data_IF_401821992531
#
_entry.id   IF_401821992531
#
_cell.length_a   1.000
_cell.length_b   1.000
_cell.length_c   1.000
_cell.angle_alpha   90.00
_cell.angle_beta   90.00
_cell.angle_gamma   90.00
#
_symmetry.space_group_name_H-M   'P 1'
#
loop_
_entity.id
_entity.type
_entity.pdbx_description
1 polymer ?
#
# COMPACT_ATOMS: atom_id res chain seq x y z
N UNK A 1 -11.62 -2.11 21.40
CA UNK A 1 -11.24 -1.54 20.16
C UNK A 1 -10.14 -2.29 19.49
N UNK A 2 -9.42 -2.55 18.54
CA UNK A 2 -8.24 -3.31 17.96
C UNK A 2 -7.17 -2.64 19.03
N UNK A 3 -6.29 -3.86 18.67
CA UNK A 3 -4.91 -3.77 18.79
C UNK A 3 -4.01 -2.61 18.22
N UNK A 4 -3.66 -1.52 18.73
CA UNK A 4 -2.85 -0.62 17.43
C UNK A 4 -0.91 -0.73 17.78
N UNK A 5 -0.51 -0.76 17.05
CA UNK A 5 0.74 -0.51 16.94
C UNK A 5 1.04 0.89 16.38
N UNK A 6 2.19 1.83 16.88
CA UNK A 6 2.56 3.58 16.78
C UNK A 6 3.49 2.97 16.13
N UNK A 7 3.71 4.14 14.91
CA UNK A 7 4.79 3.99 14.09
C UNK A 7 5.66 4.93 14.24
N UNK A 8 6.45 4.95 13.59
CA UNK A 8 7.58 6.14 13.77
C UNK A 8 7.20 7.63 13.29
N UNK A 9 6.48 7.40 12.18
CA UNK A 9 5.98 8.95 11.90
C UNK A 9 4.78 9.58 12.69
N UNK A 10 4.82 8.74 14.11
CA UNK A 10 3.72 8.81 14.83
C UNK A 10 2.21 8.38 14.82
N UNK A 11 1.83 8.04 13.84
CA UNK A 11 -0.03 7.56 13.27
C UNK A 11 0.47 5.78 13.75
N UNK A 12 -0.64 5.58 14.09
CA UNK A 12 -1.26 4.36 14.61
C UNK A 12 -1.55 2.85 13.57
N UNK A 13 -0.89 1.98 13.37
CA UNK A 13 -1.58 1.16 12.70
C UNK A 13 -2.51 0.01 13.17
N UNK A 14 -3.47 -0.67 12.45
CA UNK A 14 -4.28 -1.83 13.41
C UNK A 14 -2.88 -3.12 13.14
N UNK A 15 -3.05 -3.48 14.39
CA UNK A 15 -2.04 -4.64 14.48
C UNK A 15 -2.44 -6.14 13.86
N UNK A 16 -3.81 -6.09 13.81
CA UNK A 16 -4.35 -7.26 12.64
C UNK A 16 -4.67 -6.38 11.36
N UNK A 17 -4.40 -7.22 10.00
CA UNK A 17 -4.94 -6.87 8.74
C UNK A 17 -5.11 -8.03 8.09
N UNK A 18 -6.02 -8.00 7.05
CA UNK A 18 -5.95 -9.41 6.30
C UNK A 18 -5.59 -8.65 4.70
N UNK A 19 -4.65 -9.44 4.42
CA UNK A 19 -3.99 -9.46 3.16
C UNK A 19 -4.51 -10.05 2.15
N UNK A 20 -5.26 -9.83 0.94
CA UNK A 20 -5.69 -9.90 -0.27
C UNK A 20 -4.74 -10.43 -1.30
N UNK A 21 -3.28 -10.60 -1.53
CA UNK A 21 -2.28 -11.00 -2.22
C UNK A 21 -3.04 -12.24 -3.21
N UNK A 22 -3.63 -12.81 -3.21
CA UNK A 22 -4.09 -14.28 -3.36
C UNK A 22 -5.66 -14.26 -4.41
N UNK A 23 -6.04 -12.73 -3.75
CA UNK A 23 -7.32 -12.43 -4.74
C UNK A 23 -7.58 -12.31 -6.08
N UNK A 24 -6.02 -12.08 -6.64
CA UNK A 24 -6.49 -11.50 -8.04
C UNK A 24 -5.24 -12.80 -8.62
N UNK A 25 -5.32 -13.56 -8.08
CA UNK A 25 -4.09 -14.67 -8.74
C UNK A 25 -5.52 -15.66 -9.86
N UNK A 26 -6.58 -15.55 -9.86
CA UNK A 26 -6.85 -16.16 -10.26
C UNK A 26 -7.59 -15.60 -11.82
N UNK A 27 -7.14 -14.24 -12.01
CA UNK A 27 -7.71 -13.45 -13.30
C UNK A 27 -9.18 -12.57 -13.40
N UNK A 28 -9.82 -13.23 -12.02
CA UNK A 28 -10.75 -12.85 -11.26
C UNK A 28 -11.19 -11.58 -9.75
N UNK A 29 -11.43 -10.47 -9.63
CA UNK A 29 -11.33 -10.20 -8.57
C UNK A 29 -12.61 -10.44 -7.68
N UNK A 30 -13.33 -11.10 -8.10
CA UNK A 30 -14.30 -11.27 -7.27
C UNK A 30 -14.21 -12.42 -5.58
N UNK A 31 -13.20 -12.97 -5.41
CA UNK A 31 -12.50 -13.37 -4.17
C UNK A 31 -12.17 -12.63 -3.26
N UNK A 32 -11.38 -11.04 -3.96
CA UNK A 32 -11.01 -10.30 -3.14
C UNK A 32 -12.21 -9.29 -2.23
N UNK A 33 -13.03 -9.43 -3.36
CA UNK A 33 -14.12 -8.19 -3.10
C UNK A 33 -14.88 -8.96 -1.77
N UNK A 34 -15.10 -10.65 -2.19
CA UNK A 34 -16.36 -11.60 -1.13
C UNK A 34 -15.22 -11.23 0.39
N UNK A 35 -14.22 -11.65 0.51
CA UNK A 35 -13.30 -12.45 1.43
C UNK A 35 -12.99 -10.45 2.19
N UNK A 36 -12.63 -9.55 1.22
CA UNK A 36 -12.69 -8.35 1.77
C UNK A 36 -13.77 -8.00 2.81
N UNK A 37 -15.05 -8.11 2.06
CA UNK A 37 -16.44 -7.71 2.81
C UNK A 37 -16.69 -9.00 3.88
N UNK A 38 -16.13 -9.79 4.04
CA UNK A 38 -16.43 -10.53 5.49
C UNK A 38 -15.49 -10.21 6.00
N UNK A 39 -13.91 -9.89 5.93
CA UNK A 39 -12.85 -9.30 6.76
C UNK A 39 -13.50 -8.23 7.56
N UNK A 40 -13.89 -7.24 7.01
CA UNK A 40 -14.73 -6.17 7.33
C UNK A 40 -15.38 -6.09 8.31
N UNK A 41 -16.68 -6.93 7.83
CA UNK A 41 -17.96 -7.28 8.77
C UNK A 41 -17.65 -8.20 9.82
N UNK A 42 -15.92 -9.29 9.85
CA UNK A 42 -15.60 -9.37 11.20
C UNK A 42 -15.20 -8.34 12.00
N UNK A 43 -15.01 -7.15 11.69
CA UNK A 43 -14.25 -5.90 12.32
C UNK A 43 -12.78 -6.13 12.51
N UNK A 44 -12.05 -6.78 11.44
CA UNK A 44 -11.13 -6.23 10.32
C UNK A 44 -10.67 -4.76 9.97
N UNK A 45 -10.20 -3.64 10.54
CA UNK A 45 -10.44 -2.92 10.00
C UNK A 45 -8.98 -2.37 9.55
N UNK A 46 -8.18 -3.28 9.14
CA UNK A 46 -7.14 -2.78 8.04
C UNK A 46 -7.19 -4.12 6.53
N UNK A 47 -6.85 -3.57 5.88
CA UNK A 47 -6.56 -4.31 4.58
C UNK A 47 -5.13 -4.27 4.02
N UNK A 48 -4.38 -5.16 3.74
CA UNK A 48 -3.00 -5.02 2.58
C UNK A 48 -3.63 -5.75 1.08
N UNK A 49 -2.82 -4.70 0.28
CA UNK A 49 -3.17 -5.01 -1.24
C UNK A 49 -1.48 -4.36 -1.33
N UNK A 50 -1.31 -4.69 -2.96
CA UNK A 50 -0.49 -4.20 -3.90
C UNK A 50 -1.10 -4.40 -5.21
N UNK A 51 0.19 -3.37 -5.92
CA UNK A 51 -0.06 -3.31 -7.41
C UNK A 51 -0.20 -4.64 -8.08
N UNK A 52 1.17 -5.08 -7.87
CA UNK A 52 1.60 -6.90 -8.27
C UNK A 52 0.44 -7.89 -7.86
N UNK A 53 -0.71 -7.37 -7.19
CA UNK A 53 -1.73 -8.64 -6.63
C UNK A 53 -3.20 -8.19 -7.83
N UNK A 54 -2.79 -6.99 -8.22
CA UNK A 54 -3.92 -6.11 -9.30
C UNK A 54 -5.48 -5.99 -8.36
N UNK A 55 -5.31 -6.05 -7.40
CA UNK A 55 -6.34 -6.08 -6.01
C UNK A 55 -6.96 -4.83 -5.66
N UNK A 56 -6.45 -3.44 -6.12
CA UNK A 56 -6.49 -2.66 -5.27
C UNK A 56 -8.27 -1.84 -5.57
N UNK A 57 -8.51 -1.72 -6.83
CA UNK A 57 -10.01 -2.04 -7.26
C UNK A 57 -11.24 -2.61 -6.55
N UNK A 58 -10.28 -3.81 -6.16
CA UNK A 58 -11.07 -4.96 -5.35
C UNK A 58 -11.41 -4.11 -4.13
N UNK A 59 -10.32 -3.65 -3.61
CA UNK A 59 -10.40 -3.14 -1.78
C UNK A 59 -11.12 -2.27 -1.93
N UNK A 60 -11.48 -1.31 -2.70
CA UNK A 60 -12.63 -0.31 -2.94
C UNK A 60 -13.54 -0.43 -3.24
N UNK A 61 -13.94 -1.27 -3.69
CA UNK A 61 -15.38 -2.22 -4.13
C UNK A 61 -15.84 -3.08 -2.95
N UNK A 62 -15.11 -3.53 -1.88
CA UNK A 62 -15.31 -4.04 -0.92
C UNK A 62 -15.49 -3.44 0.07
N UNK A 63 -14.40 -1.82 0.37
CA UNK A 63 -15.40 -0.93 1.32
C UNK A 63 -16.59 -0.75 1.01
N UNK A 64 -17.39 -0.58 -0.15
CA UNK A 64 -18.75 0.00 -0.64
C UNK A 64 -19.34 -0.88 -0.26
N UNK A 65 -19.45 -2.03 -0.64
CA UNK A 65 -20.26 -3.42 -0.51
C UNK A 65 -20.47 -4.01 1.15
N UNK A 66 -19.03 -3.58 1.57
CA UNK A 66 -19.54 -3.84 3.72
C UNK A 66 -20.43 -2.31 3.98
N UNK A 67 -20.13 -1.18 3.65
CA UNK A 67 -21.04 -0.02 4.21
C UNK A 67 -19.65 0.51 4.95
N UNK A 68 -18.88 0.45 4.90
CA UNK A 68 -17.60 0.99 5.84
C UNK A 68 -17.33 2.37 5.15
N UNK A 69 -17.17 3.05 6.38
CA UNK A 69 -16.24 4.52 5.56
C UNK A 69 -15.04 4.20 5.37
N UNK A 70 -14.01 4.90 4.33
CA UNK A 70 -12.74 4.80 4.13
C UNK A 70 -11.95 5.61 5.30
N UNK A 71 -11.96 6.54 5.96
CA UNK A 71 -11.34 6.90 7.35
C UNK A 71 -11.60 5.96 8.39
N UNK A 72 -12.47 4.65 8.08
CA UNK A 72 -12.52 3.99 9.29
C UNK A 72 -11.77 2.65 9.31
N UNK A 73 -10.70 2.53 8.13
CA UNK A 73 -10.08 1.51 7.35
C UNK A 73 -8.92 1.82 7.08
N UNK A 74 -7.44 1.01 7.76
CA UNK A 74 -6.33 1.33 7.40
C UNK A 74 -5.86 0.67 6.20
N UNK A 75 -5.62 1.22 4.88
CA UNK A 75 -5.45 0.91 3.55
C UNK A 75 -3.44 0.56 3.62
N UNK A 76 -3.36 -0.23 3.34
CA UNK A 76 -1.71 -0.73 2.97
C UNK A 76 -1.63 -1.08 1.37
N UNK A 77 -0.87 -0.31 0.63
CA UNK A 77 -0.50 -0.89 -0.47
C UNK A 77 0.88 -0.64 -1.13
N UNK A 78 1.06 -1.39 -2.07
CA UNK A 78 2.62 -1.36 -2.35
C UNK A 78 3.09 -1.40 -3.61
N UNK A 79 4.10 -0.49 -4.25
CA UNK A 79 4.58 -0.08 -5.77
C UNK A 79 5.61 -1.31 -6.01
N UNK A 80 5.66 -1.52 -7.15
CA UNK A 80 6.96 -2.44 -7.47
C UNK A 80 7.00 -1.78 -9.27
N UNK A 81 7.67 -0.88 -9.50
CA UNK A 81 8.26 0.21 -10.62
C UNK A 81 9.57 -0.43 -11.33
N UNK A 82 9.19 -0.96 -12.76
CA UNK A 82 10.77 -1.41 -12.91
C UNK A 82 11.48 -0.25 -13.19
N UNK A 83 11.14 0.79 -13.47
CA UNK A 83 11.81 2.10 -13.99
C UNK A 83 11.70 3.07 -12.86
N UNK A 84 12.66 4.21 -12.57
CA UNK A 84 12.34 5.36 -11.46
C UNK A 84 11.45 6.60 -12.29
N UNK A 85 11.18 6.34 -13.60
CA UNK A 85 10.65 7.27 -14.67
C UNK A 85 9.01 7.14 -14.23
N UNK A 86 8.92 5.75 -13.84
CA UNK A 86 7.08 5.49 -13.87
C UNK A 86 6.70 5.28 -12.45
N UNK A 87 7.76 5.51 -11.18
CA UNK A 87 7.11 5.67 -10.13
C UNK A 87 6.15 6.55 -9.78
N UNK A 88 6.37 7.79 -10.18
CA UNK A 88 5.09 8.79 -9.80
C UNK A 88 3.72 8.43 -10.72
N UNK A 89 3.84 8.17 -11.83
CA UNK A 89 2.70 7.60 -12.59
C UNK A 89 1.89 6.21 -12.15
N UNK A 90 2.87 5.59 -11.70
CA UNK A 90 2.44 4.11 -11.05
C UNK A 90 1.51 4.61 -9.82
N UNK A 91 2.27 5.40 -9.11
CA UNK A 91 1.76 5.66 -7.59
C UNK A 91 0.05 6.39 -7.97
N UNK A 92 -0.08 7.37 -8.58
CA UNK A 92 -0.93 8.02 -8.80
C UNK A 92 -2.65 7.13 -9.35
N UNK A 93 -1.85 6.00 -10.11
CA UNK A 93 -2.78 4.93 -10.74
C UNK A 93 -3.44 4.02 -9.65
N UNK A 94 -2.56 3.46 -8.35
CA UNK A 94 -2.61 3.11 -7.24
C UNK A 94 -4.09 3.83 -6.41
N UNK A 95 -3.61 5.18 -6.45
CA UNK A 95 -4.94 6.21 -5.58
C UNK A 95 -6.15 6.08 -6.05
N UNK A 96 -6.04 5.98 -7.74
CA UNK A 96 -7.10 6.28 -8.77
C UNK A 96 -7.83 4.61 -8.45
N UNK A 97 -7.17 3.71 -8.48
CA UNK A 97 -7.85 2.34 -8.23
C UNK A 97 -8.14 2.37 -7.14
N UNK A 98 -7.75 2.63 -5.95
CA UNK A 98 -7.98 2.70 -4.22
C UNK A 98 -9.40 3.86 -3.73
N UNK A 99 -9.24 4.46 -4.95
CA UNK A 99 -10.66 5.98 -4.69
C UNK A 99 -10.01 6.81 -3.80
N UNK A 100 -8.94 6.84 -3.42
CA UNK A 100 -8.53 7.43 -1.67
C UNK A 100 -6.71 7.34 -1.60
N UNK A 101 -6.15 8.02 -0.88
CA UNK A 101 -4.54 7.74 -0.81
C UNK A 101 -4.56 6.75 0.06
N UNK A 102 -3.94 5.49 0.19
CA UNK A 102 -3.49 4.61 1.13
C UNK A 102 -2.81 5.35 2.59
N UNK A 103 -3.08 3.91 3.54
CA UNK A 103 -2.87 5.01 5.14
C UNK A 103 -1.01 4.50 4.81
N UNK A 104 -0.71 3.55 4.40
CA UNK A 104 1.01 3.31 4.09
C UNK A 104 1.49 2.87 2.62
N UNK A 105 1.77 3.04 2.02
CA UNK A 105 2.57 2.56 0.67
C UNK A 105 4.25 2.23 1.18
N UNK A 106 3.95 0.73 0.82
CA UNK A 106 5.43 0.14 0.64
C UNK A 106 6.15 -0.15 -0.81
N UNK A 107 7.75 0.59 -0.96
CA UNK A 107 8.33 -0.34 -1.62
C UNK A 107 8.24 -1.74 -1.77
N UNK A 108 7.80 -2.69 -2.66
CA UNK A 108 7.45 -4.47 -2.67
C UNK A 108 8.88 -4.67 -2.51
N UNK A 109 9.39 -4.82 -2.77
CA UNK A 109 10.82 -5.50 -3.11
C UNK A 109 11.96 -4.35 -3.57
N UNK A 110 13.25 -4.90 -2.85
CA UNK A 110 14.43 -3.68 -3.10
C UNK A 110 15.02 -4.07 -4.39
N UNK A 111 14.54 -4.89 -5.56
CA UNK A 111 14.55 -4.60 -6.67
C UNK A 111 14.97 -3.57 -7.16
N UNK A 112 16.15 -2.65 -7.69
CA UNK A 112 16.45 -1.53 -7.95
C UNK A 112 15.44 -1.57 -9.49
N UNK A 113 15.08 -0.65 -9.79
CA UNK A 113 14.43 -0.41 -10.82
C UNK A 113 15.42 -0.60 -12.18
N UNK A 114 15.35 -1.21 -13.00
CA UNK A 114 16.40 -1.33 -14.45
C UNK A 114 17.27 0.13 -14.49
N UNK A 115 16.54 1.33 -14.38
CA UNK A 115 17.03 2.44 -14.51
C UNK A 115 17.01 3.04 -13.41
N UNK A 116 17.70 3.22 -12.02
CA UNK A 116 18.17 3.88 -11.25
C UNK A 116 18.59 3.07 -9.79
N UNK A 117 18.18 3.83 -8.48
CA UNK A 117 18.51 3.05 -7.30
C UNK A 117 17.64 3.25 -6.33
N UNK A 118 17.37 2.27 -5.34
CA UNK A 118 16.56 2.13 -4.77
C UNK A 118 16.32 3.38 -3.72
N UNK A 119 17.43 4.13 -3.45
CA UNK A 119 17.82 5.80 -2.74
C UNK A 119 16.39 6.76 -3.78
N UNK A 120 16.99 6.46 -4.96
CA UNK A 120 16.30 7.19 -5.62
C UNK A 120 14.66 7.28 -5.84
N UNK A 121 14.16 6.03 -5.49
CA UNK A 121 12.90 5.19 -5.16
C UNK A 121 12.17 6.09 -4.27
N UNK A 122 12.70 5.53 -2.81
CA UNK A 122 12.96 6.18 -2.13
C UNK A 122 12.59 8.04 -1.83
N UNK A 123 13.19 8.59 -2.34
CA UNK A 123 13.41 10.09 -2.56
C UNK A 123 12.00 10.74 -3.38
N UNK A 124 11.86 9.61 -4.56
CA UNK A 124 10.23 10.17 -5.08
C UNK A 124 8.84 9.86 -4.52
N UNK A 125 9.07 8.97 -3.55
CA UNK A 125 8.20 8.87 -2.56
C UNK A 125 8.18 9.73 -1.38
N UNK A 126 9.14 10.34 -0.63
CA UNK A 126 9.31 11.02 -0.04
C UNK A 126 8.77 13.03 -1.18
N UNK A 127 9.27 13.13 -2.13
CA UNK A 127 8.87 14.08 -3.13
C UNK A 127 7.23 14.19 -3.53
N UNK A 128 6.82 12.63 -3.25
CA UNK A 128 5.11 12.86 -3.38
C UNK A 128 4.74 13.07 -2.52
N UNK A 129 5.70 13.16 -0.97
CA UNK A 129 4.47 13.66 0.06
C UNK A 129 4.95 15.12 0.37
N UNK A 130 5.74 15.77 -0.06
CA UNK A 130 6.04 17.17 0.22
C UNK A 130 5.42 17.92 -1.01
N UNK A 131 4.76 17.05 -2.58
CA UNK A 131 4.21 17.75 -3.14
C UNK A 131 2.74 17.53 -3.03
N UNK A 132 2.08 16.80 -1.66
CA UNK A 132 0.54 16.66 -1.45
C UNK A 132 0.28 15.36 -2.02
N UNK A 133 0.90 14.74 -3.07
CA UNK A 133 0.48 13.65 -3.88
C UNK A 133 -0.28 12.69 -2.71
N UNK A 134 1.02 12.21 -1.81
CA UNK A 134 0.80 11.38 -0.49
C UNK A 134 0.64 12.12 0.86
N UNK A 135 0.44 13.18 0.56
CA UNK A 135 0.18 13.90 2.18
C UNK A 135 -0.81 13.07 3.05
N UNK A 136 -0.01 12.80 4.45
CA UNK A 136 -0.65 11.99 5.14
C UNK A 136 -0.37 10.37 5.25
N UNK A 137 -0.15 10.14 4.04
CA UNK A 137 0.62 8.58 4.06
C UNK A 137 1.83 8.20 4.56
N UNK A 138 2.17 7.21 5.12
CA UNK A 138 2.89 6.71 6.26
C UNK A 138 4.09 5.82 4.93
N UNK A 139 5.23 6.17 4.37
CA UNK A 139 6.11 5.37 3.73
C UNK A 139 7.06 3.89 4.73
N UNK A 140 7.41 3.41 3.60
CA UNK A 140 7.93 1.86 4.48
C UNK A 140 8.45 0.90 3.50
N UNK A 141 9.09 -0.17 3.74
CA UNK A 141 9.46 -1.31 2.39
C UNK A 141 9.59 -2.66 2.90
N UNK A 142 8.79 -3.41 2.13
CA UNK A 142 8.98 -5.03 1.98
C UNK A 142 10.34 -5.51 1.34
N UNK A 143 10.53 -6.93 1.98
CA UNK A 143 11.35 -7.88 1.30
C UNK A 143 13.06 -7.05 1.40
N UNK A 144 13.01 -6.01 2.27
CA UNK A 144 14.77 -5.63 2.11
C UNK A 144 15.70 -6.26 3.33
N UNK A 145 16.49 -6.02 2.99
CA UNK A 145 17.43 -6.81 3.86
C UNK A 145 18.36 -5.15 4.79
N UNK A 146 19.51 -5.86 5.87
CA UNK A 146 19.79 -4.71 6.19
C UNK A 146 20.72 -3.67 5.22
N UNK A 147 21.20 -4.25 4.43
CA UNK A 147 22.01 -3.55 3.14
C UNK A 147 21.23 -2.69 2.26
N UNK A 148 19.97 -3.54 2.21
CA UNK A 148 19.08 -2.65 1.45
C UNK A 148 18.39 -1.62 2.27
N UNK A 149 17.93 -1.57 3.46
CA UNK A 149 18.08 -0.14 3.61
C UNK A 149 18.92 0.50 4.22
N UNK A 150 20.42 0.31 4.76
CA UNK A 150 21.58 1.28 4.56
C UNK A 150 21.39 1.92 2.96
N UNK A 151 20.79 1.58 1.94
CA UNK A 151 20.75 2.52 0.53
C UNK A 151 19.67 3.35 0.80
N UNK A 152 18.69 3.24 1.29
CA UNK A 152 17.42 3.97 1.33
C UNK A 152 17.96 4.94 2.65
N UNK A 153 18.97 4.76 3.55
CA UNK A 153 19.02 5.65 4.48
C UNK A 153 20.13 6.69 3.97
N UNK A 154 20.91 6.71 2.51
CA UNK A 154 21.19 7.56 1.94
C UNK A 154 21.08 8.86 1.21
N UNK A 155 19.48 8.80 1.49
CA UNK A 155 18.72 10.16 0.44
C UNK A 155 19.22 11.14 1.56
#
# INVERSE_FOLDING_TARGET
>A
MSRTIKLSDGKSIPAIGWGNGTGGLFGTHDPAITSGVQALKSGISHIDTAEVYKTEQATYEALKQAGVKRADVWITTKNLSPDIEVVKSNVQERIKLLGSKPDLLLIHFPTVPQQGTTSQFWTILEDLVYDGTLEGVSLGVSNFRPQDLEDVLKV
#
